data_IF_081123593275
#
_entry.id   IF_081123593275
#
_cell.length_a   1.000
_cell.length_b   1.000
_cell.length_c   1.000
_cell.angle_alpha   90.00
_cell.angle_beta   90.00
_cell.angle_gamma   90.00
#
_symmetry.space_group_name_H-M   'P 1'
#
loop_
_entity.id
_entity.type
_entity.pdbx_description
1 polymer ?
#
# COMPACT_ATOMS: atom_id res chain seq x y z
N UNK A 1 10.80 -14.68 -10.49
CA UNK A 1 9.51 -14.73 -9.45
C UNK A 1 9.28 -13.47 -9.51
N UNK A 2 8.20 -12.90 -10.03
CA UNK A 2 7.37 -11.96 -9.99
C UNK A 2 7.43 -10.92 -9.17
N UNK A 3 8.01 -9.76 -8.59
CA UNK A 3 7.72 -9.15 -7.23
C UNK A 3 6.64 -9.15 -7.19
N UNK A 4 5.91 -8.94 -5.80
CA UNK A 4 4.36 -8.51 -5.76
C UNK A 4 3.77 -7.66 -5.80
N UNK A 5 3.37 -6.76 -6.51
CA UNK A 5 2.44 -5.55 -7.11
C UNK A 5 2.21 -5.03 -5.82
N UNK A 6 2.41 -3.56 -5.86
CA UNK A 6 1.81 -2.80 -4.77
C UNK A 6 -0.03 -2.97 -4.67
N UNK A 7 -0.35 -3.62 -5.01
CA UNK A 7 -1.89 -3.92 -5.30
C UNK A 7 -2.09 -5.46 -4.52
N UNK A 8 -1.03 -6.11 -5.00
CA UNK A 8 -1.23 -7.32 -3.96
C UNK A 8 -1.11 -7.08 -2.88
N UNK A 9 0.03 -6.67 -2.44
CA UNK A 9 0.20 -5.89 -0.86
C UNK A 9 -0.58 -5.77 0.08
N UNK A 10 -1.14 -4.37 -1.03
CA UNK A 10 -2.09 -3.50 -0.54
C UNK A 10 -3.59 -4.58 -0.21
N UNK A 11 -4.04 -5.16 -0.79
CA UNK A 11 -5.11 -6.62 -0.55
C UNK A 11 -4.88 -7.20 0.01
N UNK A 12 -3.36 -7.98 0.44
CA UNK A 12 -3.08 -8.91 1.67
C UNK A 12 -3.07 -7.89 3.31
N UNK A 13 -3.02 -6.81 2.85
CA UNK A 13 -2.64 -5.74 4.14
C UNK A 13 -4.46 -5.48 4.99
N UNK A 14 -5.34 -5.30 3.50
CA UNK A 14 -6.74 -5.01 4.27
C UNK A 14 -7.39 -6.51 4.57
N UNK A 15 -6.85 -7.90 4.20
CA UNK A 15 -7.29 -9.06 5.03
C UNK A 15 -6.42 -9.51 5.67
N UNK A 16 -5.49 -8.31 6.55
CA UNK A 16 -4.62 -9.14 7.21
C UNK A 16 -5.44 -9.12 8.53
N UNK A 17 -5.72 -9.78 9.73
CA UNK A 17 -6.11 -10.38 10.78
C UNK A 17 -5.58 -9.87 11.59
N UNK A 18 -4.18 -10.70 11.54
CA UNK A 18 -2.93 -10.84 12.68
C UNK A 18 -2.69 -9.12 13.45
N UNK A 19 -3.41 -8.77 14.08
CA UNK A 19 -2.83 -7.22 14.65
C UNK A 19 -1.26 -7.12 14.55
N UNK A 20 -0.51 -8.27 15.02
CA UNK A 20 0.88 -7.86 15.83
C UNK A 20 1.42 -8.15 13.69
N UNK A 21 0.89 -8.42 13.23
CA UNK A 21 1.94 -8.54 11.86
C UNK A 21 1.02 -7.08 11.02
N UNK A 22 -0.30 -6.96 11.38
CA UNK A 22 -0.37 -5.69 10.36
C UNK A 22 0.24 -4.65 10.21
N UNK A 23 1.04 -3.95 11.39
CA UNK A 23 2.43 -3.12 11.07
C UNK A 23 3.32 -3.06 9.68
N UNK A 24 4.02 -4.37 10.27
CA UNK A 24 5.17 -5.19 8.74
C UNK A 24 4.00 -4.88 7.30
N UNK A 25 2.85 -5.35 7.13
CA UNK A 25 1.90 -5.72 6.08
C UNK A 25 2.28 -4.21 5.62
N UNK A 26 1.30 -3.15 6.26
CA UNK A 26 1.62 -1.70 6.25
C UNK A 26 2.56 -0.85 5.67
N UNK A 27 3.98 -1.24 6.11
CA UNK A 27 4.79 -1.24 6.16
C UNK A 27 5.36 -1.64 4.56
N UNK A 28 5.50 -2.81 4.63
CA UNK A 28 6.07 -3.43 2.92
C UNK A 28 4.70 -2.57 1.41
N UNK A 29 3.70 -2.37 1.89
CA UNK A 29 2.72 -2.05 1.38
C UNK A 29 3.09 -0.22 0.99
N UNK A 30 3.41 0.05 1.99
CA UNK A 30 3.67 1.79 1.37
C UNK A 30 5.27 1.82 0.78
N UNK A 31 6.00 0.50 1.25
CA UNK A 31 7.56 1.06 0.04
C UNK A 31 7.02 0.58 -0.78
N UNK A 32 6.18 -0.75 -1.34
CA UNK A 32 5.87 -0.78 -2.91
C UNK A 32 5.53 0.34 -3.42
N UNK A 33 4.14 0.95 -2.51
CA UNK A 33 2.97 2.35 -3.46
C UNK A 33 4.30 3.22 -3.91
N UNK A 34 5.57 3.50 -3.02
CA UNK A 34 6.31 4.70 -3.11
C UNK A 34 7.46 3.86 -4.28
N UNK A 35 8.08 2.58 -4.50
CA UNK A 35 8.67 2.60 -5.58
C UNK A 35 7.81 2.59 -6.67
N UNK A 36 7.05 2.28 -6.93
CA UNK A 36 5.94 2.41 -8.12
C UNK A 36 5.50 3.67 -7.94
N UNK A 37 5.69 4.55 -7.21
CA UNK A 37 5.65 6.02 -8.17
C UNK A 37 6.51 6.52 -8.36
N UNK A 38 8.28 6.37 -7.48
CA UNK A 38 9.19 6.63 -8.36
C UNK A 38 9.76 6.04 -9.39
N UNK A 39 9.37 4.51 -9.91
CA UNK A 39 9.21 4.19 -11.00
C UNK A 39 8.56 4.85 -12.07
N UNK A 40 7.34 5.03 -11.98
CA UNK A 40 6.21 5.54 -12.79
C UNK A 40 6.53 7.17 -12.80
N UNK A 41 7.18 7.89 -11.77
CA UNK A 41 7.41 9.26 -12.17
C UNK A 41 6.63 9.88 -13.20
N UNK A 42 6.98 10.77 -13.88
CA UNK A 42 5.90 11.35 -15.17
C UNK A 42 5.11 10.59 -15.12
N UNK A 43 5.34 9.42 -15.44
CA UNK A 43 4.10 8.56 -16.24
C UNK A 43 3.03 8.40 -15.74
N UNK A 44 2.81 8.67 -14.19
CA UNK A 44 1.54 8.52 -13.76
C UNK A 44 0.73 9.05 -13.70
N UNK A 45 -0.80 8.36 -14.35
CA UNK A 45 -1.93 9.33 -14.37
C UNK A 45 -2.23 10.21 -13.25
N UNK A 46 -3.41 11.07 -13.25
CA UNK A 46 -4.03 12.02 -12.50
C UNK A 46 -4.80 10.75 -10.93
N UNK A 47 -5.19 10.04 -11.86
CA UNK A 47 -6.14 8.97 -12.10
C UNK A 47 -5.17 7.63 -11.06
N UNK A 48 -4.29 7.52 -11.11
CA UNK A 48 -3.23 6.81 -10.52
C UNK A 48 -2.67 6.67 -9.33
N UNK A 49 -2.44 8.29 -9.76
CA UNK A 49 -1.88 9.18 -8.45
C UNK A 49 -2.95 9.46 -7.44
N UNK A 50 -3.95 9.56 -6.93
CA UNK A 50 -5.00 9.49 -6.75
C UNK A 50 -5.38 8.09 -6.08
N UNK A 51 -5.40 6.80 -6.98
CA UNK A 51 -5.22 5.88 -6.16
C UNK A 51 -4.51 5.44 -5.65
N UNK A 52 -3.15 5.55 -5.23
CA UNK A 52 -1.83 5.50 -4.60
C UNK A 52 -2.25 6.19 -3.46
N UNK A 53 -2.73 7.55 -3.25
CA UNK A 53 -3.27 8.58 -1.97
C UNK A 53 -4.24 7.63 -1.51
N UNK A 54 -5.42 7.91 -1.97
CA UNK A 54 -6.49 6.70 -1.34
C UNK A 54 -6.09 5.52 -0.96
N UNK A 55 -5.31 4.54 -1.63
CA UNK A 55 -4.74 3.65 -0.76
C UNK A 55 -3.72 3.47 0.47
N UNK A 56 -2.86 4.59 0.39
CA UNK A 56 -2.31 5.21 1.92
C UNK A 56 -2.89 5.59 2.27
N UNK A 57 -4.18 6.19 2.59
CA UNK A 57 -5.12 6.73 3.53
C UNK A 57 -5.91 5.88 4.07
N UNK A 58 -6.38 4.54 3.30
CA UNK A 58 -6.96 3.33 3.82
C UNK A 58 -6.01 2.91 5.31
N UNK A 59 -4.81 2.71 4.39
CA UNK A 59 -3.58 1.67 5.44
C UNK A 59 -3.17 2.61 6.58
N UNK A 60 -3.50 3.83 6.86
CA UNK A 60 -3.55 4.56 7.92
C UNK A 60 -4.41 4.48 8.54
N UNK A 61 -5.65 4.54 8.40
CA UNK A 61 -6.90 4.30 8.96
C UNK A 61 -6.73 2.90 9.61
N UNK A 62 -6.57 2.05 9.03
CA UNK A 62 -6.25 0.14 9.02
C UNK A 62 -5.18 0.53 10.43
N UNK A 63 -4.20 1.23 10.73
CA UNK A 63 -3.46 1.36 11.57
C UNK A 63 -3.89 1.89 12.67
N UNK A 64 -4.75 3.02 12.86
CA UNK A 64 -4.96 3.59 13.71
C UNK A 64 -6.47 2.86 14.41
N UNK A 65 -6.97 1.66 13.51
CA UNK A 65 -7.95 0.71 14.63
C UNK A 65 -6.69 -0.17 15.04
N UNK A 66 -5.87 -0.70 15.07
CA UNK A 66 -5.00 -1.32 15.41
C UNK A 66 -4.13 -0.95 16.59
N UNK A 67 -3.51 -0.09 17.19
CA UNK A 67 -3.31 1.10 18.16
C UNK A 67 -4.53 1.03 19.12
#
# INVERSE_FOLDING_TARGET
MSHPTWHELYNAALIEFDLAKLPERVEATCQAIHQHRVQKGHTLSAEERKELDDALRVLFTLMQRAA
#
